data_IF_972366986556
#
_entry.id   IF_972366986556
#
_cell.length_a   1.000
_cell.length_b   1.000
_cell.length_c   1.000
_cell.angle_alpha   90.00
_cell.angle_beta   90.00
_cell.angle_gamma   90.00
#
_symmetry.space_group_name_H-M   'P 1'
#
loop_
_entity.id
_entity.type
_entity.pdbx_description
1 polymer ?
#
# COMPACT_ATOMS: atom_id res chain seq x y z
N UNK A 1 -27.65 22.60 -18.33
CA UNK A 1 -28.21 21.36 -18.37
C UNK A 1 -28.78 20.41 -16.67
N UNK A 2 -30.11 20.25 -16.51
CA UNK A 2 -30.40 19.31 -15.08
C UNK A 2 -30.18 17.98 -15.25
N UNK A 3 -28.68 17.29 -14.86
CA UNK A 3 -29.16 16.20 -14.48
C UNK A 3 -29.35 15.51 -13.60
N UNK A 4 -30.09 14.29 -13.68
CA UNK A 4 -31.03 13.40 -12.82
C UNK A 4 -29.69 12.73 -12.07
N UNK A 5 -29.22 12.56 -10.79
CA UNK A 5 -27.86 11.72 -10.37
C UNK A 5 -29.16 10.36 -9.73
N UNK A 6 -30.23 11.11 -9.35
CA UNK A 6 -30.91 9.69 -8.68
C UNK A 6 -31.90 10.04 -8.01
N UNK A 7 -32.90 8.92 -6.97
CA UNK A 7 -33.74 9.72 -6.13
C UNK A 7 -33.06 9.59 -4.71
N UNK A 8 -33.21 10.62 -3.88
CA UNK A 8 -33.24 10.68 -2.41
C UNK A 8 -33.78 9.80 -1.46
N UNK A 9 -34.92 9.61 -2.06
CA UNK A 9 -35.82 8.37 -1.26
C UNK A 9 -36.15 9.30 0.25
N UNK A 10 -36.09 10.27 -0.19
CA UNK A 10 -36.83 10.88 1.02
C UNK A 10 -38.43 11.35 0.15
N UNK A 11 -39.54 11.52 1.19
CA UNK A 11 -40.83 11.59 1.01
C UNK A 11 -41.04 13.01 1.45
N UNK A 12 -41.55 13.95 1.04
CA UNK A 12 -42.72 15.15 1.30
C UNK A 12 -43.72 15.43 0.80
N UNK A 13 -44.09 15.86 1.49
CA UNK A 13 -46.13 16.34 1.18
C UNK A 13 -45.89 17.65 0.07
N UNK A 14 -46.12 18.01 -0.81
CA UNK A 14 -46.05 18.79 -1.87
C UNK A 14 -46.51 20.15 -1.49
N UNK A 15 -47.55 19.69 -0.72
CA UNK A 15 -47.92 21.00 0.17
C UNK A 15 -46.81 21.95 1.61
N UNK A 16 -46.29 21.33 1.63
CA UNK A 16 -45.13 21.85 2.37
C UNK A 16 -43.36 21.69 1.84
N UNK A 17 -43.47 21.93 0.60
CA UNK A 17 -42.84 21.82 -0.24
C UNK A 17 -42.11 23.19 -1.07
N UNK A 18 -41.11 23.95 -0.84
CA UNK A 18 -40.68 25.09 -1.78
C UNK A 18 -39.66 24.72 -2.83
N UNK A 19 -40.69 24.94 -3.80
CA UNK A 19 -39.57 24.52 -5.30
C UNK A 19 -38.51 26.04 -5.51
N UNK A 20 -38.84 26.62 -5.06
CA UNK A 20 -37.35 27.60 -5.07
C UNK A 20 -36.66 28.21 -3.99
N UNK A 21 -36.61 27.68 -3.04
CA UNK A 21 -35.55 26.86 -2.35
C UNK A 21 -35.32 25.69 -2.04
N UNK A 22 -35.81 24.76 -2.76
CA UNK A 22 -35.54 23.36 -2.77
C UNK A 22 -35.65 22.61 -1.49
N UNK A 23 -36.25 22.85 -0.39
CA UNK A 23 -36.52 23.07 0.78
C UNK A 23 -38.08 22.96 1.48
N UNK A 24 -38.39 21.96 2.13
CA UNK A 24 -39.63 21.71 3.16
C UNK A 24 -39.64 22.94 4.43
N UNK A 25 -41.17 24.11 3.65
CA UNK A 25 -41.37 25.15 4.64
C UNK A 25 -41.90 24.69 5.56
N UNK A 26 -41.30 25.25 6.90
CA UNK A 26 -41.95 25.40 7.90
C UNK A 26 -40.47 25.01 9.16
N UNK A 27 -41.21 25.04 10.69
CA UNK A 27 -39.64 24.65 11.41
C UNK A 27 -39.96 23.51 12.28
N UNK A 28 -40.99 22.80 12.06
CA UNK A 28 -41.14 21.51 13.03
C UNK A 28 -39.63 20.67 12.75
N UNK A 29 -40.03 20.37 13.73
CA UNK A 29 -38.85 18.92 14.02
C UNK A 29 -38.62 17.99 12.69
N UNK A 30 -39.89 17.49 12.36
CA UNK A 30 -39.87 16.93 10.59
C UNK A 30 -39.09 17.76 9.31
N UNK A 31 -39.09 18.82 9.42
CA UNK A 31 -38.92 20.14 8.39
C UNK A 31 -37.28 20.18 8.82
N UNK A 32 -36.68 19.93 9.71
CA UNK A 32 -35.69 20.19 10.36
C UNK A 32 -34.60 19.07 9.65
N UNK A 33 -35.35 17.74 10.44
CA UNK A 33 -34.61 16.42 9.82
C UNK A 33 -34.49 16.40 8.50
N UNK A 34 -35.62 16.47 7.71
CA UNK A 34 -35.27 16.39 6.10
C UNK A 34 -34.86 17.65 5.80
N UNK A 35 -34.61 18.95 6.20
CA UNK A 35 -33.44 19.85 5.32
C UNK A 35 -32.27 19.03 6.03
N UNK A 36 -31.97 18.82 7.03
CA UNK A 36 -30.64 18.76 7.50
C UNK A 36 -29.61 17.52 6.02
N UNK A 37 -30.94 16.79 6.12
CA UNK A 37 -30.68 15.38 5.47
C UNK A 37 -29.97 15.99 4.03
N UNK A 38 -30.65 17.05 3.36
CA UNK A 38 -31.10 17.89 1.98
C UNK A 38 -29.47 18.37 1.87
N UNK A 39 -29.15 19.00 3.31
CA UNK A 39 -28.22 19.96 3.18
C UNK A 39 -26.55 18.82 3.19
N UNK A 40 -27.08 17.76 4.37
CA UNK A 40 -26.02 16.47 4.15
C UNK A 40 -25.65 16.03 2.42
N UNK A 41 -26.65 15.80 1.80
CA UNK A 41 -26.71 15.46 0.54
C UNK A 41 -25.86 16.53 -0.18
N UNK A 42 -26.42 17.25 0.05
CA UNK A 42 -25.97 18.61 -1.03
C UNK A 42 -24.44 19.12 -0.50
N UNK A 43 -23.90 18.50 0.43
CA UNK A 43 -22.31 18.65 0.86
C UNK A 43 -21.39 17.67 0.40
N UNK A 44 -21.89 16.06 0.48
CA UNK A 44 -21.28 14.81 -0.04
C UNK A 44 -21.38 15.54 -1.62
N UNK A 45 -22.04 15.71 -2.13
CA UNK A 45 -21.98 16.41 -3.58
C UNK A 45 -21.13 17.03 -3.90
N UNK A 46 -20.98 18.10 -2.85
CA UNK A 46 -20.26 19.13 -3.49
C UNK A 46 -18.37 18.89 -3.12
N UNK A 47 -18.56 17.80 -1.92
CA UNK A 47 -16.79 17.67 -1.89
C UNK A 47 -16.73 16.31 -2.73
N UNK A 48 -17.43 15.50 -3.56
CA UNK A 48 -17.29 14.38 -4.68
C UNK A 48 -17.01 15.96 -5.83
N UNK A 49 -17.42 16.93 -6.15
CA UNK A 49 -17.18 17.67 -6.84
C UNK A 49 -15.68 18.00 -6.83
N UNK A 50 -15.67 18.78 -6.04
CA UNK A 50 -14.32 19.48 -5.32
C UNK A 50 -13.69 18.11 -5.86
N UNK A 51 -13.34 16.84 -5.63
CA UNK A 51 -12.60 16.40 -5.50
C UNK A 51 -11.64 16.08 -6.87
N UNK A 52 -12.96 15.73 -7.71
CA UNK A 52 -12.95 15.60 -9.45
C UNK A 52 -12.60 17.15 -9.82
N UNK A 53 -13.04 18.38 -9.61
CA UNK A 53 -12.97 19.73 -10.11
C UNK A 53 -11.55 20.04 -11.16
N UNK A 54 -10.42 19.55 -11.06
CA UNK A 54 -9.34 19.50 -11.84
C UNK A 54 -8.99 17.84 -12.41
N UNK A 55 -10.01 17.38 -12.74
CA UNK A 55 -9.51 16.04 -12.96
C UNK A 55 -10.19 16.02 -14.83
N UNK A 56 -9.44 15.45 -15.65
CA UNK A 56 -10.01 15.58 -17.24
C UNK A 56 -11.34 14.91 -17.26
N UNK A 57 -11.47 13.71 -16.43
CA UNK A 57 -12.20 12.62 -16.26
C UNK A 57 -13.61 13.24 -15.46
N UNK A 58 -13.81 14.55 -14.97
CA UNK A 58 -14.83 15.31 -14.66
C UNK A 58 -16.68 15.05 -15.35
N UNK A 59 -17.02 14.44 -15.40
CA UNK A 59 -18.57 14.24 -15.61
C UNK A 59 -19.69 13.73 -14.74
N UNK A 60 -20.78 14.08 -15.09
CA UNK A 60 -21.51 14.09 -14.22
C UNK A 60 -21.83 12.46 -13.88
N UNK A 61 -21.74 11.81 -14.90
CA UNK A 61 -21.52 9.76 -14.81
C UNK A 61 -20.63 9.24 -13.76
N UNK A 62 -19.31 10.09 -13.68
CA UNK A 62 -18.67 9.94 -12.63
C UNK A 62 -19.05 10.02 -10.85
N UNK A 63 -19.50 11.63 -11.17
CA UNK A 63 -20.49 12.13 -10.21
C UNK A 63 -21.32 11.23 -9.35
N UNK A 64 -22.38 10.88 -10.29
CA UNK A 64 -23.70 9.77 -10.19
C UNK A 64 -22.71 8.67 -9.36
N UNK A 65 -22.03 7.99 -10.44
CA UNK A 65 -21.22 6.86 -9.76
C UNK A 65 -20.45 6.17 -8.32
N UNK A 66 -19.91 7.31 -8.20
CA UNK A 66 -19.31 8.02 -6.83
C UNK A 66 -20.37 8.13 -5.84
N UNK A 67 -21.32 8.88 -6.23
CA UNK A 67 -22.42 9.09 -5.09
C UNK A 67 -23.30 8.04 -4.77
N UNK A 68 -23.49 7.61 -5.19
CA UNK A 68 -24.34 6.23 -5.81
C UNK A 68 -23.34 4.66 -5.13
N UNK A 69 -22.25 5.32 -5.26
CA UNK A 69 -21.82 3.60 -4.79
C UNK A 69 -21.14 2.62 -5.63
N UNK A 70 -22.44 3.19 -6.90
CA UNK A 70 -21.94 1.87 -8.35
C UNK A 70 -20.96 2.47 -9.12
N UNK A 71 -20.06 2.82 -8.75
CA UNK A 71 -18.80 2.70 -9.63
C UNK A 71 -17.81 1.41 -9.52
N UNK A 72 -18.72 0.89 -10.48
CA UNK A 72 -18.14 -0.85 -11.10
C UNK A 72 -16.90 -1.19 -11.21
N UNK A 73 -16.20 0.06 -11.78
CA UNK A 73 -14.85 -0.04 -11.70
C UNK A 73 -13.73 -0.98 -10.15
N UNK A 74 -14.45 -0.33 -8.88
CA UNK A 74 -13.55 -0.81 -7.64
C UNK A 74 -14.90 -0.78 -6.39
N UNK A 75 -14.98 -1.91 -6.94
CA UNK A 75 -16.53 -2.33 -5.39
C UNK A 75 -15.57 -3.27 -4.81
N UNK A 76 -14.70 -3.65 -4.98
CA UNK A 76 -13.61 -4.84 -4.13
C UNK A 76 -12.29 -4.07 -4.13
N UNK A 77 -11.39 -4.84 -2.93
CA UNK A 77 -9.89 -4.53 -3.19
C UNK A 77 -8.74 -5.03 -3.50
N UNK A 78 -8.94 -6.52 -4.18
CA UNK A 78 -8.02 -6.65 -5.55
C UNK A 78 -7.95 -6.35 -6.51
N UNK A 79 -8.75 -5.69 -7.42
CA UNK A 79 -9.13 -4.87 -8.40
C UNK A 79 -7.80 -3.51 -8.24
N UNK A 80 -8.43 -3.23 -7.25
CA UNK A 80 -7.35 -1.81 -7.05
C UNK A 80 -5.95 -2.15 -6.55
N UNK A 81 -5.74 -3.32 -6.12
CA UNK A 81 -4.34 -3.49 -6.04
C UNK A 81 -3.50 -4.14 -7.25
N UNK A 82 -4.31 -4.58 -8.00
CA UNK A 82 -3.68 -5.12 -9.47
C UNK A 82 -3.71 -3.67 -10.07
N UNK A 83 -4.51 -2.84 -9.93
CA UNK A 83 -4.19 -1.22 -11.20
C UNK A 83 -2.91 -0.48 -10.46
N UNK A 84 -2.44 -0.91 -8.56
CA UNK A 84 -1.61 0.05 -8.37
C UNK A 84 -0.07 -0.79 -8.78
N UNK A 85 -0.52 -1.80 -8.99
CA UNK A 85 1.12 -3.03 -9.59
C UNK A 85 1.19 -2.79 -10.77
N UNK A 86 -0.04 -2.54 -11.69
CA UNK A 86 0.01 -1.91 -13.38
C UNK A 86 0.88 -0.18 -12.98
N UNK A 87 0.08 0.43 -11.62
CA UNK A 87 0.54 1.94 -11.98
C UNK A 87 2.47 1.49 -11.55
N UNK A 88 2.84 1.29 -11.04
CA UNK A 88 3.90 0.93 -10.64
C UNK A 88 5.32 0.25 -11.70
N UNK A 89 4.82 -0.64 -12.42
CA UNK A 89 5.59 -1.01 -13.71
C UNK A 89 6.15 -0.60 -14.58
N UNK A 90 6.01 0.71 -15.01
CA UNK A 90 6.67 1.43 -16.05
C UNK A 90 8.09 2.60 -15.03
N UNK A 91 8.14 1.81 -13.43
CA UNK A 91 8.86 2.00 -12.51
C UNK A 91 10.09 1.18 -12.74
N UNK A 92 9.84 -0.11 -12.63
CA UNK A 92 10.89 -0.97 -12.62
C UNK A 92 11.93 -0.62 -13.72
N UNK A 93 12.89 -0.60 -12.70
CA UNK A 93 14.53 -0.67 -13.99
C UNK A 93 14.72 0.82 -13.70
N UNK A 94 13.98 1.62 -13.69
CA UNK A 94 14.19 2.97 -13.60
C UNK A 94 14.50 3.56 -11.72
N UNK A 95 13.04 3.28 -10.72
CA UNK A 95 13.20 4.13 -9.28
C UNK A 95 12.78 2.90 -8.63
N UNK A 96 12.48 1.98 -9.45
CA UNK A 96 11.99 0.29 -8.72
C UNK A 96 12.59 -0.56 -8.97
N UNK A 97 13.15 -1.44 -7.90
CA UNK A 97 14.30 -2.65 -8.50
C UNK A 97 13.22 -3.59 -8.54
N UNK A 98 13.04 -4.72 -9.75
CA UNK A 98 12.41 -5.71 -10.46
C UNK A 98 12.07 -6.47 -8.30
N UNK A 99 13.24 -6.74 -7.75
CA UNK A 99 12.98 -7.69 -6.17
C UNK A 99 11.31 -6.66 -5.09
N UNK A 100 11.50 -5.57 -5.46
CA UNK A 100 10.47 -4.52 -5.09
C UNK A 100 9.53 -4.60 -5.46
N UNK A 101 9.02 -4.93 -6.56
CA UNK A 101 7.98 -5.20 -7.87
C UNK A 101 7.83 -6.30 -7.39
N UNK A 102 8.62 -7.62 -7.29
CA UNK A 102 7.60 -8.98 -6.95
C UNK A 102 7.57 -9.19 -5.39
N UNK A 103 7.48 -8.26 -4.79
CA UNK A 103 7.38 -8.38 -3.16
C UNK A 103 5.66 -8.06 -3.22
N UNK A 104 5.37 -6.80 -4.11
CA UNK A 104 3.69 -6.62 -3.98
C UNK A 104 2.93 -7.54 -4.36
N UNK A 105 3.42 -8.35 -6.19
CA UNK A 105 2.59 -9.19 -6.46
C UNK A 105 2.43 -10.36 -5.18
N UNK A 106 3.36 -10.74 -4.51
CA UNK A 106 3.38 -12.08 -3.27
C UNK A 106 2.91 -11.63 -2.44
N UNK A 107 2.75 -10.00 -2.02
CA UNK A 107 1.35 -9.62 -0.48
C UNK A 107 0.35 -9.60 -1.15
N UNK A 108 -0.25 -9.52 -2.47
CA UNK A 108 -1.59 -9.43 -2.95
C UNK A 108 -1.98 -11.06 -3.04
N UNK A 109 -0.61 -11.74 -3.35
CA UNK A 109 -1.31 -13.46 -4.06
C UNK A 109 -1.59 -13.83 -2.11
N UNK A 110 -0.73 -13.35 -1.40
CA UNK A 110 -1.02 -13.86 0.29
C UNK A 110 -2.24 -13.08 1.00
N UNK A 111 -2.52 -11.97 0.12
CA UNK A 111 -4.12 -11.59 0.58
C UNK A 111 -4.89 -12.22 0.08
N UNK A 112 -5.00 -12.60 -0.93
CA UNK A 112 -5.81 -13.49 -1.74
C UNK A 112 -6.10 -15.01 -1.17
N UNK A 113 -5.09 -15.59 -0.82
CA UNK A 113 -5.00 -16.83 -0.39
C UNK A 113 -5.78 -16.42 1.54
N UNK A 114 -5.45 -15.83 1.96
CA UNK A 114 -6.34 -15.18 3.49
C UNK A 114 -7.21 -15.16 3.32
N UNK A 115 -8.10 -14.41 2.01
CA UNK A 115 -9.74 -14.66 1.94
C UNK A 115 -10.38 -15.70 1.74
N UNK A 116 -9.13 -16.58 1.24
CA UNK A 116 -10.50 -17.66 0.53
C UNK A 116 -10.29 -18.43 1.74
N UNK A 117 -8.95 -18.48 2.78
CA UNK A 117 -8.68 -19.42 3.36
C UNK A 117 -9.75 -19.22 5.01
N UNK A 118 -9.62 -17.99 5.42
CA UNK A 118 -10.70 -17.11 6.37
C UNK A 118 -12.00 -16.77 5.77
N UNK A 119 -12.14 -15.69 5.11
CA UNK A 119 -13.58 -15.74 4.65
C UNK A 119 -14.58 -16.71 3.45
N UNK A 120 -13.74 -17.24 2.86
CA UNK A 120 -14.54 -18.18 2.12
C UNK A 120 -14.76 -17.31 0.74
N UNK A 121 -14.35 -16.18 0.67
CA UNK A 121 -14.30 -15.28 -0.89
C UNK A 121 -13.26 -15.10 -1.35
N UNK A 122 -13.54 -14.91 -3.44
CA UNK A 122 -12.41 -14.60 -3.85
C UNK A 122 -11.70 -13.12 -3.75
N UNK A 123 -12.63 -11.95 -2.71
CA UNK A 123 -12.38 -10.60 -2.85
C UNK A 123 -13.30 -10.18 -1.78
N UNK A 124 -12.86 -8.76 -1.13
CA UNK A 124 -13.42 -8.25 -0.23
C UNK A 124 -13.86 -7.12 -0.53
N UNK A 125 -14.88 -6.29 -0.58
CA UNK A 125 -15.16 -4.95 -0.48
C UNK A 125 -14.75 -3.84 0.31
N UNK A 126 -14.33 -2.83 -0.84
CA UNK A 126 -13.51 -1.80 -0.17
C UNK A 126 -13.68 -1.25 1.28
N UNK A 127 -15.08 -1.04 1.36
CA UNK A 127 -15.90 -0.75 3.03
C UNK A 127 -15.58 -1.59 3.87
N UNK A 128 -15.63 -2.94 3.79
CA UNK A 128 -15.34 -3.80 4.38
C UNK A 128 -14.08 -4.09 4.93
N UNK A 129 -12.58 -3.71 4.04
CA UNK A 129 -11.50 -3.57 4.85
C UNK A 129 -11.03 -2.77 5.85
N UNK A 130 -11.95 -3.36 7.16
CA UNK A 130 -11.36 -2.62 8.38
C UNK A 130 -9.81 -3.19 8.83
N UNK A 131 -10.06 -2.21 10.30
CA UNK A 131 -8.70 -2.69 11.27
C UNK A 131 -8.65 -4.63 11.39
N UNK A 132 -9.87 -5.44 11.40
CA UNK A 132 -9.81 -6.02 11.91
C UNK A 132 -9.68 -7.09 11.15
N UNK A 133 -10.02 -6.64 9.64
CA UNK A 133 -8.96 -7.77 8.50
C UNK A 133 -7.66 -7.61 8.45
N UNK A 134 -6.91 -6.60 8.72
CA UNK A 134 -6.11 -6.11 8.51
C UNK A 134 -5.22 -6.94 9.61
N UNK A 135 -5.48 -7.45 11.11
CA UNK A 135 -5.69 -7.91 12.16
C UNK A 135 -5.35 -9.96 11.66
N UNK A 136 -6.38 -10.18 11.10
CA UNK A 136 -6.31 -11.19 10.67
C UNK A 136 -5.43 -11.43 9.67
N UNK A 137 -5.20 -10.45 8.92
CA UNK A 137 -4.34 -11.16 7.65
C UNK A 137 -2.93 -11.08 8.36
N UNK A 138 -2.63 -10.19 9.35
CA UNK A 138 -1.05 -10.58 10.01
C UNK A 138 -1.08 -11.41 10.66
N UNK A 139 -2.21 -12.44 11.29
CA UNK A 139 -2.26 -13.99 12.19
C UNK A 139 -2.32 -15.00 11.23
N UNK A 140 -2.68 -14.54 9.96
CA UNK A 140 -2.11 -15.45 8.79
C UNK A 140 -1.18 -15.43 8.46
N UNK A 141 -0.53 -14.48 8.38
CA UNK A 141 0.66 -14.41 7.53
C UNK A 141 2.11 -14.73 8.92
N UNK A 142 1.64 -14.72 9.68
CA UNK A 142 2.32 -15.51 10.84
C UNK A 142 2.19 -16.91 11.40
N UNK A 143 1.28 -17.02 11.21
CA UNK A 143 0.51 -18.52 11.64
C UNK A 143 0.59 -19.65 10.63
N UNK A 144 0.18 -19.36 9.44
CA UNK A 144 -0.01 -19.93 8.15
C UNK A 144 1.16 -20.13 7.17
N UNK A 145 1.43 -18.75 6.89
CA UNK A 145 2.51 -18.48 5.91
C UNK A 145 3.81 -18.83 6.39
N UNK A 146 3.91 -18.58 8.19
CA UNK A 146 5.28 -19.05 8.81
C UNK A 146 6.03 -17.98 8.81
N UNK A 147 5.65 -16.94 8.55
CA UNK A 147 6.61 -15.15 8.33
C UNK A 147 6.86 -15.06 9.81
N UNK A 148 8.41 -14.49 10.35
CA UNK A 148 8.89 -13.91 11.50
C UNK A 148 8.41 -12.69 11.11
N UNK A 149 8.21 -11.81 12.96
CA UNK A 149 7.37 -10.79 12.67
C UNK A 149 8.50 -9.37 11.76
N UNK A 150 9.35 -9.37 11.43
CA UNK A 150 9.93 -8.66 10.64
C UNK A 150 9.41 -8.94 8.97
N UNK A 151 9.35 -9.93 8.59
CA UNK A 151 8.86 -10.09 7.45
C UNK A 151 7.64 -10.15 7.29
N UNK A 152 6.55 -10.42 8.26
CA UNK A 152 5.34 -9.98 8.50
C UNK A 152 5.16 -8.83 8.50
N UNK A 153 5.95 -7.52 9.02
CA UNK A 153 5.56 -6.19 9.41
C UNK A 153 5.91 -5.23 7.79
N UNK A 154 6.70 -5.94 7.08
CA UNK A 154 7.21 -6.00 5.58
C UNK A 154 6.02 -6.07 5.05
N UNK A 155 5.40 -7.19 4.53
CA UNK A 155 4.38 -7.24 3.74
C UNK A 155 3.30 -6.13 4.13
N UNK A 156 3.34 -6.24 5.77
CA UNK A 156 1.59 -5.19 5.89
C UNK A 156 2.22 -3.68 5.12
N UNK A 157 3.43 -3.38 5.52
CA UNK A 157 3.55 -2.01 4.98
C UNK A 157 3.61 -2.01 4.01
N UNK A 158 3.80 -3.09 2.68
CA UNK A 158 3.29 -3.31 1.38
C UNK A 158 1.77 -2.68 1.48
N UNK A 159 1.06 -4.00 1.63
CA UNK A 159 -0.51 -3.56 1.42
C UNK A 159 -0.55 -1.96 2.09
N UNK A 160 -0.10 -1.79 3.22
CA UNK A 160 -0.80 -0.31 4.00
C UNK A 160 -0.46 0.81 2.54
N UNK A 161 0.60 0.46 1.79
CA UNK A 161 1.02 1.16 0.25
C UNK A 161 -0.09 1.33 -0.35
N UNK A 162 -0.78 0.22 -0.78
CA UNK A 162 -1.72 -0.31 -1.43
C UNK A 162 -3.14 0.34 -0.87
N UNK A 163 -3.40 0.37 0.49
CA UNK A 163 -4.59 0.72 1.17
C UNK A 163 -4.47 2.34 1.07
N UNK A 164 -3.30 3.17 1.24
CA UNK A 164 -2.84 4.61 1.09
C UNK A 164 -3.57 4.87 -0.67
N UNK A 165 -2.63 4.88 -2.03
CA UNK A 165 -3.42 4.48 -2.90
C UNK A 165 -4.37 4.51 -3.16
N UNK A 166 -5.28 3.09 -2.85
CA UNK A 166 -6.64 3.35 -2.76
C UNK A 166 -7.26 4.82 -1.98
N UNK A 167 -6.63 5.04 -0.57
CA UNK A 167 -7.39 6.45 -0.07
C UNK A 167 -7.01 7.93 -0.52
N UNK A 168 -6.12 7.87 -1.22
CA UNK A 168 -5.42 9.00 -1.81
C UNK A 168 -6.63 9.18 -3.26
N UNK A 169 -6.90 7.91 -3.50
CA UNK A 169 -8.45 8.50 -4.68
C UNK A 169 -9.67 8.30 -4.44
N UNK A 170 -9.59 7.93 -2.74
CA UNK A 170 -11.44 8.38 -2.40
C UNK A 170 -12.00 6.91 -2.55
N UNK A 171 -11.49 5.94 -2.90
CA UNK A 171 -12.23 4.97 -2.87
C UNK A 171 -11.92 4.10 -1.66
N UNK A 172 -11.22 4.75 -0.68
CA UNK A 172 -12.01 4.09 0.93
C UNK A 172 -11.18 5.16 1.64
N UNK A 173 -12.91 5.27 2.34
CA UNK A 173 -12.23 6.61 3.19
C UNK A 173 -11.97 6.44 4.61
N UNK A 174 -12.71 6.12 5.33
CA UNK A 174 -11.86 5.13 6.61
C UNK A 174 -10.39 4.62 6.72
N UNK A 175 -8.96 4.52 7.44
CA UNK A 175 -7.36 3.94 7.71
C UNK A 175 -7.74 2.89 8.10
N UNK A 176 -7.68 1.37 7.06
CA UNK A 176 -7.76 0.57 8.18
C UNK A 176 -6.57 0.10 9.02
N UNK A 177 -5.53 0.69 9.04
CA UNK A 177 -4.15 0.84 9.60
C UNK A 177 -3.92 2.19 10.41
N UNK A 178 -5.14 2.80 10.92
CA UNK A 178 -5.16 3.68 12.14
C UNK A 178 -4.32 3.78 13.22
N UNK A 179 -5.05 2.36 13.75
CA UNK A 179 -4.71 1.44 15.03
C UNK A 179 -3.83 0.52 14.88
N UNK A 180 -2.62 0.34 13.88
CA UNK A 180 -1.92 -0.67 13.74
C UNK A 180 -0.48 -0.06 13.54
N UNK A 181 0.12 -0.85 14.55
CA UNK A 181 1.59 0.13 14.53
C UNK A 181 2.45 -0.92 13.98
N UNK A 182 3.29 -0.87 13.02
CA UNK A 182 3.89 -1.37 12.11
C UNK A 182 5.65 -1.40 12.76
N UNK A 183 6.10 -1.31 13.24
CA UNK A 183 7.54 -1.73 14.51
C UNK A 183 8.18 -2.86 13.64
N UNK A 184 9.38 -2.48 13.28
CA UNK A 184 10.51 -4.08 13.38
C UNK A 184 10.68 -3.96 14.58
N UNK A 185 11.09 -5.67 14.50
CA UNK A 185 11.85 -5.55 15.90
C UNK A 185 13.47 -5.74 15.67
N UNK A 186 14.32 -4.95 16.32
CA UNK A 186 16.04 -5.24 16.51
C UNK A 186 16.55 -6.81 16.57
N UNK A 187 16.79 -6.93 15.35
CA UNK A 187 17.46 -8.31 15.56
C UNK A 187 19.29 -8.13 15.89
N UNK A 188 19.40 -8.51 16.92
CA UNK A 188 20.80 -8.66 17.04
C UNK A 188 21.36 -9.77 16.16
N UNK A 189 22.50 -9.95 15.39
CA UNK A 189 22.95 -10.73 14.22
C UNK A 189 24.46 -11.44 14.68
N UNK A 190 24.79 -10.59 15.98
CA UNK A 190 26.62 -10.99 16.47
C UNK A 190 26.90 -10.23 15.18
N UNK A 191 28.31 -10.41 15.48
CA UNK A 191 29.46 -10.44 14.72
C UNK A 191 30.89 -11.25 14.77
N UNK A 192 31.72 -11.55 14.17
CA UNK A 192 32.27 -12.42 14.09
C UNK A 192 34.02 -11.74 14.73
N UNK A 193 34.69 -12.31 15.61
CA UNK A 193 35.62 -11.87 16.24
C UNK A 193 36.84 -11.76 15.09
N UNK A 194 38.13 -11.04 15.85
CA UNK A 194 39.07 -11.25 14.57
C UNK A 194 39.45 -12.70 14.73
N UNK A 195 39.80 -13.16 15.35
CA UNK A 195 40.37 -14.61 15.31
C UNK A 195 39.40 -15.77 14.27
N UNK A 196 37.64 -15.98 14.75
CA UNK A 196 37.32 -16.33 13.41
C UNK A 196 37.07 -15.67 11.62
N UNK A 197 37.75 -14.40 11.77
CA UNK A 197 37.59 -14.14 10.38
C UNK A 197 38.79 -14.48 10.36
N UNK A 198 40.30 -14.34 10.73
CA UNK A 198 41.22 -15.08 10.50
C UNK A 198 41.57 -16.28 10.39
N UNK A 199 40.62 -17.90 11.19
CA UNK A 199 40.67 -18.83 10.89
C UNK A 199 39.90 -19.01 9.29
N UNK A 200 38.88 -18.24 9.05
CA UNK A 200 38.06 -18.41 7.94
C UNK A 200 38.77 -18.03 6.64
N UNK A 201 40.00 -16.84 6.59
CA UNK A 201 40.83 -16.46 5.62
C UNK A 201 42.05 -17.84 5.72
N UNK A 202 42.08 -18.28 6.46
CA UNK A 202 43.15 -19.27 6.80
C UNK A 202 42.67 -20.83 5.87
N UNK A 203 41.50 -20.82 6.28
CA UNK A 203 40.40 -21.89 5.61
C UNK A 203 40.60 -22.44 3.63
N UNK A 204 41.04 -23.14 3.43
CA UNK A 204 40.91 -23.61 1.84
C UNK A 204 39.65 -24.15 1.69
N UNK A 205 39.24 -23.96 0.17
CA UNK A 205 37.96 -25.17 -0.21
C UNK A 205 38.67 -24.77 -1.34
N UNK A 206 38.12 -26.78 -2.15
CA UNK A 206 38.04 -27.45 -3.06
C UNK A 206 37.78 -27.01 -4.12
N UNK A 207 36.25 -26.50 -3.63
CA UNK A 207 35.26 -25.66 -4.67
C UNK A 207 36.00 -24.19 -5.10
N UNK A 208 36.22 -24.02 -6.27
CA UNK A 208 36.43 -22.86 -6.68
C UNK A 208 35.53 -20.99 -6.54
N UNK A 209 34.89 -21.77 -6.67
CA UNK A 209 33.71 -20.85 -6.25
C UNK A 209 33.44 -20.43 -4.51
N UNK A 210 33.66 -21.61 -4.04
CA UNK A 210 33.80 -21.22 -2.47
C UNK A 210 34.65 -20.37 -2.13
N UNK A 211 36.23 -20.72 -2.45
CA UNK A 211 37.15 -20.08 -2.31
C UNK A 211 36.94 -18.46 -2.70
N UNK A 212 35.96 -17.81 -3.86
CA UNK A 212 35.85 -17.07 -4.33
C UNK A 212 35.25 -15.96 -3.46
N UNK A 213 33.80 -16.76 -2.91
CA UNK A 213 33.17 -16.31 -1.76
C UNK A 213 33.99 -15.74 -0.79
N UNK A 214 34.77 -16.49 -0.34
CA UNK A 214 35.64 -16.54 0.87
C UNK A 214 36.43 -14.60 0.97
N UNK A 215 36.78 -15.00 -0.44
CA UNK A 215 37.96 -13.64 -0.76
C UNK A 215 36.92 -12.25 -0.70
N UNK A 216 36.14 -12.69 -1.05
CA UNK A 216 35.15 -11.56 -1.24
C UNK A 216 34.68 -11.29 -0.08
N UNK A 217 34.05 -12.06 0.82
CA UNK A 217 33.98 -11.80 1.99
C UNK A 217 35.16 -11.24 2.54
N UNK A 218 36.31 -11.69 3.13
CA UNK A 218 37.26 -11.33 3.57
C UNK A 218 37.73 -9.91 3.21
N UNK A 219 38.08 -10.21 2.14
CA UNK A 219 38.13 -8.54 1.33
C UNK A 219 37.09 -7.45 2.25
N UNK A 220 35.70 -7.76 2.06
CA UNK A 220 34.36 -7.23 2.55
C UNK A 220 34.92 -6.76 4.09
N UNK A 221 35.18 -7.46 5.21
CA UNK A 221 35.90 -7.41 6.16
C UNK A 221 36.69 -6.28 6.66
N UNK A 222 37.94 -6.45 5.98
CA UNK A 222 39.05 -6.06 5.69
C UNK A 222 38.93 -4.12 5.65
N UNK A 223 38.14 -4.00 3.98
CA UNK A 223 37.69 -2.81 3.76
C UNK A 223 36.79 -1.99 4.35
N UNK A 224 35.57 -2.56 4.76
CA UNK A 224 34.18 -2.30 5.29
C UNK A 224 33.18 -1.88 4.01
N UNK A 225 33.70 -2.28 2.96
CA UNK A 225 32.94 -2.44 1.56
C UNK A 225 31.63 -3.16 1.69
N UNK A 226 30.77 -2.58 1.20
CA UNK A 226 29.34 -3.26 1.07
C UNK A 226 29.62 -4.26 -0.58
N UNK A 227 29.10 -5.21 -0.75
CA UNK A 227 29.05 -6.00 -1.69
C UNK A 227 28.89 -5.95 -3.06
N UNK A 228 27.85 -4.62 -3.10
CA UNK A 228 27.40 -3.80 -4.57
C UNK A 228 28.98 -3.38 -4.51
N UNK A 229 29.64 -2.59 -3.88
CA UNK A 229 30.85 -1.70 -3.65
C UNK A 229 31.80 -3.15 -4.14
N UNK A 230 32.15 -3.94 -3.58
CA UNK A 230 33.26 -4.76 -4.16
C UNK A 230 32.98 -5.26 -5.48
N UNK A 231 31.53 -5.77 -5.84
CA UNK A 231 31.15 -6.19 -7.01
C UNK A 231 31.51 -5.36 -8.20
N UNK A 232 31.26 -4.17 -7.89
CA UNK A 232 31.24 -2.76 -8.66
C UNK A 232 32.81 -2.24 -8.47
N UNK A 233 33.57 -2.77 -7.90
CA UNK A 233 34.82 -2.16 -7.99
C UNK A 233 36.04 -2.66 -9.24
N UNK A 234 36.75 -1.45 -9.58
CA UNK A 234 37.13 -1.28 -10.82
C UNK A 234 38.43 -1.01 -10.50
N UNK A 235 40.13 -1.29 -11.36
CA UNK A 235 41.47 -0.92 -10.70
C UNK A 235 41.75 0.57 -10.99
N UNK A 236 41.10 1.42 -11.98
CA UNK A 236 40.71 2.68 -11.77
C UNK A 236 40.63 3.26 -10.45
N UNK A 237 39.62 2.87 -9.15
CA UNK A 237 39.57 3.19 -8.32
C UNK A 237 40.13 3.15 -6.75
N UNK A 238 41.55 2.39 -7.49
CA UNK A 238 42.68 2.17 -6.41
C UNK A 238 43.58 3.16 -6.74
N UNK A 239 43.59 4.10 -5.89
CA UNK A 239 44.77 5.32 -6.10
C UNK A 239 45.75 4.86 -4.99
N UNK A 240 47.32 5.76 -5.76
CA UNK A 240 48.34 5.26 -5.32
C UNK A 240 48.68 6.58 -4.21
N UNK A 241 48.84 7.02 -3.10
CA UNK A 241 49.33 8.10 -2.37
C UNK A 241 50.55 7.56 -1.43
N UNK A 242 51.85 8.20 -1.39
CA UNK A 242 52.89 8.00 -0.91
C UNK A 242 53.28 6.43 -1.04
N UNK A 243 53.05 6.24 -1.99
CA UNK A 243 53.52 4.67 -2.32
C UNK A 243 52.78 3.65 -1.74
N UNK A 244 51.06 4.08 -1.33
CA UNK A 244 50.43 3.56 -0.68
C UNK A 244 49.45 3.16 -1.29
N UNK A 245 48.65 1.90 -1.42
CA UNK A 245 47.38 2.24 -2.37
C UNK A 245 45.93 2.11 -1.33
N UNK A 246 45.34 3.32 -1.87
CA UNK A 246 43.55 3.41 -1.43
C UNK A 246 42.79 2.96 -2.29
N UNK A 247 41.66 2.82 -1.61
CA UNK A 247 40.65 2.23 -2.44
C UNK A 247 39.15 4.10 -2.13
#
# INVERSE_FOLDING_TARGET
DRANLGSTKIFVDKSKWSNKTSRMIGRTAEALSINASIDALTTTLMQIYRKYETSEELSIDLIRSVFLGTDKEYTTFLPVFDKYIDSITQQVGKTLTKCTFYKYKVVRQNFQDFLQAKYHRKDIGLTELTSAVVQDFELYLTSVVGGVHNTTTKKLRNLKTVVNYARNRGLIMHDPFANHKLRYELVDRGYLTEEEVLRIMKKHFDIERLELVKNIFIFSCFTGLAYIDVYNLTYDKIVTVEDRQWL
#
